data_IF_155186626814
#
_entry.id   IF_155186626814
#
_cell.length_a   1.000
_cell.length_b   1.000
_cell.length_c   1.000
_cell.angle_alpha   90.00
_cell.angle_beta   90.00
_cell.angle_gamma   90.00
#
_symmetry.space_group_name_H-M   'P 1'
#
loop_
_entity.id
_entity.type
_entity.pdbx_description
1 polymer ?
#
# COMPACT_ATOMS: atom_id res chain seq x y z
N UNK A 1 -9.79 29.73 10.23
CA UNK A 1 -10.60 28.16 9.49
C UNK A 1 -10.70 29.35 8.01
N UNK A 2 -10.14 27.54 6.94
CA UNK A 2 -9.40 28.10 5.46
C UNK A 2 -10.81 27.60 4.96
N UNK A 3 -11.13 28.63 3.95
CA UNK A 3 -11.76 28.44 2.90
C UNK A 3 -12.06 26.81 2.05
N UNK A 4 -12.82 26.26 2.24
CA UNK A 4 -12.85 24.35 1.83
C UNK A 4 -13.10 25.06 -0.18
N UNK A 5 -12.06 24.51 -0.74
CA UNK A 5 -11.96 24.45 -2.51
C UNK A 5 -13.58 23.88 -3.02
N UNK A 6 -13.70 24.97 -3.85
CA UNK A 6 -15.20 24.61 -4.90
C UNK A 6 -14.64 23.59 -5.54
N UNK A 7 -13.44 23.17 -5.80
CA UNK A 7 -12.94 22.02 -6.83
C UNK A 7 -13.88 20.83 -6.81
N UNK A 8 -14.64 20.33 -7.93
CA UNK A 8 -15.15 18.82 -7.84
C UNK A 8 -14.70 18.13 -7.81
N UNK A 9 -13.24 17.33 -8.47
CA UNK A 9 -12.24 16.66 -8.30
C UNK A 9 -10.89 17.44 -7.05
N UNK A 10 -11.76 16.61 -5.55
CA UNK A 10 -9.82 16.93 -5.43
C UNK A 10 -9.57 15.39 -5.42
N UNK A 11 -8.18 15.73 -4.70
CA UNK A 11 -7.40 14.54 -4.36
C UNK A 11 -7.21 14.14 -2.97
N UNK A 12 -6.67 12.86 -3.00
CA UNK A 12 -6.69 12.52 -1.41
C UNK A 12 -5.95 12.70 -0.70
N UNK A 13 -5.23 14.25 -1.06
CA UNK A 13 -4.34 14.28 0.05
C UNK A 13 -5.01 16.00 0.11
N UNK A 14 -5.92 16.49 -1.03
CA UNK A 14 -6.26 17.31 -0.63
C UNK A 14 -7.69 17.10 0.56
N UNK A 15 -8.13 16.32 0.63
CA UNK A 15 -9.50 15.82 1.40
C UNK A 15 -9.10 15.44 2.41
N UNK A 16 -7.70 14.41 2.68
CA UNK A 16 -7.24 14.07 3.65
C UNK A 16 -7.00 15.40 5.04
N UNK A 17 -6.48 16.52 4.21
CA UNK A 17 -6.02 17.97 5.12
C UNK A 17 -7.38 18.63 5.02
N UNK A 18 -8.94 18.62 4.10
CA UNK A 18 -9.49 19.33 4.32
C UNK A 18 -10.37 18.67 5.32
N UNK A 19 -10.48 17.23 5.63
CA UNK A 19 -10.82 17.10 6.89
C UNK A 19 -10.90 17.42 8.14
N UNK A 20 -9.21 17.23 8.40
CA UNK A 20 -9.22 18.33 9.35
C UNK A 20 -9.27 19.76 9.44
N UNK A 21 -9.91 20.63 8.51
CA UNK A 21 -10.33 21.86 8.56
C UNK A 21 -8.84 22.50 8.23
N UNK A 22 -7.75 22.18 7.95
CA UNK A 22 -6.54 22.88 7.86
C UNK A 22 -6.79 23.58 6.30
N UNK A 23 -5.56 24.42 6.39
CA UNK A 23 -5.27 25.13 5.24
C UNK A 23 -4.26 25.29 4.66
N UNK A 24 -3.43 24.86 3.84
CA UNK A 24 -2.33 25.37 3.15
C UNK A 24 -1.10 25.48 4.02
N UNK A 25 -1.57 26.32 4.61
CA UNK A 25 -0.33 27.33 5.14
C UNK A 25 -0.17 26.47 6.62
N UNK A 26 -1.59 26.12 7.47
CA UNK A 26 -1.30 25.53 8.57
C UNK A 26 -0.96 23.81 8.17
N UNK A 27 -1.22 23.18 7.05
CA UNK A 27 -0.04 22.53 7.32
C UNK A 27 0.82 22.24 6.85
N UNK A 28 1.44 23.32 6.26
CA UNK A 28 2.76 23.42 6.08
C UNK A 28 3.26 23.49 7.67
N UNK A 29 3.00 23.91 8.62
CA UNK A 29 3.02 24.16 10.24
C UNK A 29 3.55 22.76 10.42
N UNK A 30 2.10 22.11 10.05
CA UNK A 30 2.47 20.74 10.85
C UNK A 30 3.27 19.52 10.19
N UNK A 31 3.87 19.79 8.80
CA UNK A 31 4.32 18.73 8.02
C UNK A 31 5.93 19.57 8.43
N UNK A 32 6.21 20.34 9.21
CA UNK A 32 7.48 21.06 8.82
C UNK A 32 8.32 21.06 7.83
N UNK A 33 8.20 20.17 6.97
CA UNK A 33 9.26 20.42 6.27
C UNK A 33 8.87 20.50 4.49
N UNK A 34 7.36 20.54 4.71
CA UNK A 34 6.43 20.52 3.11
C UNK A 34 5.88 21.97 3.05
N UNK A 35 6.74 23.04 2.30
CA UNK A 35 5.98 24.17 2.13
C UNK A 35 4.36 24.18 1.53
N UNK A 36 3.88 25.30 1.81
CA UNK A 36 2.08 25.67 1.22
C UNK A 36 2.55 25.63 -0.45
N UNK A 37 3.21 26.00 -1.07
CA UNK A 37 3.43 26.50 -2.38
C UNK A 37 3.86 24.38 -2.79
N UNK A 38 4.40 23.55 -2.39
CA UNK A 38 4.53 22.28 -2.34
C UNK A 38 3.20 21.48 -2.23
N UNK A 39 2.20 21.81 -1.15
CA UNK A 39 1.47 20.77 -1.43
C UNK A 39 0.27 21.34 -1.70
N UNK A 40 0.32 22.89 -2.50
CA UNK A 40 -0.92 22.77 -3.98
C UNK A 40 -0.45 22.56 -5.13
N UNK A 41 0.94 22.18 -5.28
CA UNK A 41 1.74 21.57 -6.40
C UNK A 41 1.15 19.70 -6.47
N UNK A 42 0.93 19.24 -5.33
CA UNK A 42 0.23 17.99 -4.90
C UNK A 42 -0.94 17.78 -4.99
N UNK A 43 -1.88 18.65 -4.44
CA UNK A 43 -3.20 18.80 -4.78
C UNK A 43 -3.49 19.07 -5.65
N UNK A 44 -3.03 20.09 -6.65
CA UNK A 44 -3.30 20.19 -8.18
C UNK A 44 -2.88 18.94 -9.40
N UNK A 45 -2.04 17.41 -8.51
CA UNK A 45 -1.55 16.84 -9.53
C UNK A 45 -0.65 17.43 -10.25
N UNK A 46 0.18 18.37 -10.05
CA UNK A 46 1.30 19.16 -10.70
C UNK A 46 2.59 18.34 -10.60
N UNK A 47 2.80 17.67 -9.58
CA UNK A 47 3.59 16.81 -9.45
C UNK A 47 3.32 15.92 -7.93
N UNK A 48 3.95 14.09 -8.37
CA UNK A 48 4.24 13.05 -7.38
C UNK A 48 4.76 14.01 -6.10
N UNK A 49 3.89 13.53 -5.10
CA UNK A 49 4.37 13.83 -4.12
C UNK A 49 6.01 12.52 -3.83
N UNK A 50 7.00 13.33 -2.75
CA UNK A 50 8.17 12.01 -2.15
C UNK A 50 7.55 11.26 -1.26
N UNK A 51 8.02 9.91 -0.76
CA UNK A 51 7.35 9.09 -0.19
C UNK A 51 7.73 10.10 1.24
N UNK A 52 8.71 10.53 1.67
CA UNK A 52 9.07 11.77 3.21
C UNK A 52 7.90 12.06 3.10
N UNK A 53 7.38 13.29 1.97
CA UNK A 53 6.18 14.18 2.34
C UNK A 53 5.12 13.32 2.47
N UNK A 54 4.49 12.23 1.70
CA UNK A 54 3.32 11.31 1.82
C UNK A 54 3.30 10.66 3.81
N UNK A 55 4.48 10.31 3.81
CA UNK A 55 4.77 9.75 5.88
C UNK A 55 4.21 10.74 6.08
N UNK A 56 4.68 12.39 6.15
CA UNK A 56 4.40 13.54 7.00
C UNK A 56 3.05 13.74 6.62
N UNK A 57 2.63 13.65 5.47
CA UNK A 57 0.81 13.86 5.42
C UNK A 57 0.07 12.44 6.16
N UNK A 58 1.01 11.45 6.22
CA UNK A 58 0.07 10.24 6.44
C UNK A 58 -0.11 10.71 8.04
N UNK A 59 0.85 10.97 8.69
CA UNK A 59 1.02 11.16 10.29
C UNK A 59 0.21 13.00 10.62
N UNK A 60 0.94 13.79 9.84
CA UNK A 60 -0.20 14.80 10.06
C UNK A 60 -1.63 15.44 9.75
N UNK A 61 -2.25 14.73 9.07
CA UNK A 61 -3.74 14.56 8.59
C UNK A 61 -3.79 13.38 9.17
N UNK A 62 -3.45 12.58 10.09
CA UNK A 62 -3.91 11.43 10.90
C UNK A 62 -4.65 10.39 10.11
N UNK A 63 -4.51 10.07 8.58
CA UNK A 63 -4.82 9.37 7.46
C UNK A 63 -3.99 8.15 6.84
N UNK A 64 -3.34 7.38 7.89
CA UNK A 64 -2.22 6.31 7.16
C UNK A 64 -2.67 5.51 5.61
N UNK A 65 -3.91 5.96 5.17
CA UNK A 65 -4.35 5.11 3.92
C UNK A 65 -3.58 5.80 3.20
N UNK A 66 -2.99 7.06 2.91
CA UNK A 66 -2.26 7.62 2.05
C UNK A 66 -1.23 7.05 1.92
N UNK A 67 -0.23 6.36 2.68
CA UNK A 67 1.11 5.30 2.33
C UNK A 67 0.84 4.43 1.45
N UNK A 68 -0.48 3.80 1.90
CA UNK A 68 -1.11 2.75 0.70
C UNK A 68 -1.20 2.90 -0.42
N UNK A 69 -1.81 4.51 -0.51
CA UNK A 69 -2.15 4.77 -1.74
C UNK A 69 -1.30 5.03 -2.83
N UNK A 70 -0.23 6.31 -1.92
CA UNK A 70 0.81 6.48 -3.01
C UNK A 70 1.57 4.92 -3.07
N UNK A 71 1.73 4.13 -2.79
CA UNK A 71 2.38 2.39 -2.91
C UNK A 71 1.80 2.27 -4.07
N UNK A 72 -0.01 1.85 -3.87
CA UNK A 72 -0.50 0.93 -5.09
C UNK A 72 -0.62 2.10 -5.90
N UNK A 73 -0.39 3.13 -6.18
CA UNK A 73 -1.11 4.18 -7.48
C UNK A 73 0.07 4.87 -7.73
N UNK A 74 0.78 5.75 -7.48
CA UNK A 74 1.70 6.68 -7.60
C UNK A 74 3.12 6.34 -7.63
N UNK A 75 3.54 5.00 -6.65
CA UNK A 75 4.88 4.79 -6.82
C UNK A 75 5.48 3.60 -7.63
N UNK A 76 5.99 3.64 -8.85
CA UNK A 76 6.20 2.82 -9.99
C UNK A 76 6.48 1.12 -9.27
N UNK A 77 7.38 1.05 -8.47
CA UNK A 77 7.77 -0.02 -7.50
C UNK A 77 6.46 -0.59 -6.97
N UNK A 78 5.55 0.49 -6.14
CA UNK A 78 4.71 -0.41 -5.44
C UNK A 78 3.47 -0.34 -6.28
N UNK A 79 3.31 0.07 -7.43
CA UNK A 79 1.98 -0.55 -8.56
C UNK A 79 2.26 -2.03 -8.82
N UNK A 80 3.20 -2.95 -8.60
CA UNK A 80 3.49 -3.88 -9.28
C UNK A 80 3.77 -5.17 -8.00
N UNK A 81 3.99 -4.34 -6.75
CA UNK A 81 4.05 -5.32 -5.25
C UNK A 81 3.22 -4.98 -4.43
N UNK A 82 2.40 -3.94 -4.29
CA UNK A 82 1.72 -3.37 -3.19
C UNK A 82 0.30 -3.39 -3.28
N UNK A 83 -0.55 -4.19 -3.12
CA UNK A 83 -2.03 -4.09 -3.35
C UNK A 83 -3.26 -3.00 -2.89
N UNK A 84 -3.66 -2.85 -3.64
CA UNK A 84 -4.94 -1.43 -2.93
C UNK A 84 -5.46 -1.96 -1.71
N UNK A 85 -5.55 -1.66 -0.16
CA UNK A 85 -5.96 -1.76 0.35
C UNK A 85 -7.22 -0.85 0.46
N UNK A 86 -8.41 -1.47 0.54
CA UNK A 86 -10.52 -0.47 0.47
C UNK A 86 -10.34 -0.88 2.38
N UNK A 87 -10.32 0.26 2.57
CA UNK A 87 -11.28 0.48 3.97
C UNK A 87 -12.50 -0.58 3.95
N UNK A 88 -12.44 -1.47 4.68
CA UNK A 88 -13.47 -2.29 4.89
C UNK A 88 -13.98 -2.58 6.30
N UNK A 89 -15.26 -2.62 6.79
CA UNK A 89 -15.46 -3.33 8.25
C UNK A 89 -14.72 -3.95 8.93
N UNK A 90 -14.83 -3.96 10.36
CA UNK A 90 -14.35 -5.44 11.09
C UNK A 90 -15.29 -7.09 10.92
N UNK A 91 -15.84 -7.06 10.22
CA UNK A 91 -16.88 -8.06 9.96
C UNK A 91 -16.41 -9.08 8.78
N UNK A 92 -16.22 -7.86 7.26
CA UNK A 92 -15.53 -8.45 6.52
C UNK A 92 -14.18 -8.57 6.31
N UNK A 93 -13.47 -7.62 7.20
CA UNK A 93 -11.81 -8.11 7.41
C UNK A 93 -11.94 -9.36 8.04
N UNK A 94 -12.51 -9.83 9.10
CA UNK A 94 -12.49 -11.12 9.75
C UNK A 94 -12.80 -11.94 8.75
N UNK A 95 -13.73 -12.18 8.05
CA UNK A 95 -14.26 -12.95 7.34
C UNK A 95 -13.11 -13.41 6.54
N UNK A 96 -12.84 -12.40 5.58
CA UNK A 96 -11.48 -12.76 4.49
C UNK A 96 -10.50 -13.24 5.46
N UNK A 97 -10.03 -13.13 6.97
CA UNK A 97 -8.81 -13.65 7.15
C UNK A 97 -9.00 -15.09 7.70
N UNK A 98 -10.00 -15.50 8.14
CA UNK A 98 -10.26 -16.69 8.07
C UNK A 98 -10.40 -17.33 7.20
N UNK A 99 -11.09 -17.29 5.87
CA UNK A 99 -10.78 -17.58 4.84
C UNK A 99 -9.62 -17.58 4.30
N UNK A 100 -8.50 -16.70 4.31
CA UNK A 100 -7.06 -16.91 3.99
C UNK A 100 -6.41 -17.86 4.77
N UNK A 101 -6.69 -17.93 6.36
CA UNK A 101 -6.36 -18.81 6.98
C UNK A 101 -7.16 -20.51 6.81
N UNK A 102 -7.82 -20.66 5.97
CA UNK A 102 -8.52 -22.05 5.79
C UNK A 102 -7.98 -22.32 4.39
N UNK A 103 -7.23 -21.43 3.73
CA UNK A 103 -6.61 -21.93 2.61
C UNK A 103 -5.44 -21.88 2.77
N UNK A 104 -4.99 -21.89 3.75
CA UNK A 104 -3.23 -21.91 3.87
C UNK A 104 -3.20 -22.89 4.63
N UNK A 105 -4.23 -23.67 5.39
CA UNK A 105 -4.39 -24.66 5.83
C UNK A 105 -4.48 -25.79 5.32
N UNK A 106 -4.84 -25.77 4.01
CA UNK A 106 -5.19 -26.79 2.88
C UNK A 106 -4.09 -26.79 2.05
N UNK A 107 -3.06 -25.94 1.86
CA UNK A 107 -1.98 -25.72 0.88
C UNK A 107 -0.52 -25.87 1.66
N UNK A 108 -0.95 -26.20 3.01
CA UNK A 108 0.19 -26.25 4.00
C UNK A 108 1.05 -27.87 3.61
N UNK A 109 0.11 -28.60 3.85
CA UNK A 109 1.04 -29.74 3.33
C UNK A 109 1.83 -30.15 1.96
N UNK A 110 1.27 -29.34 1.43
CA UNK A 110 1.65 -28.96 -0.45
C UNK A 110 2.97 -28.59 -0.31
N UNK A 111 3.16 -27.31 0.48
CA UNK A 111 4.16 -26.63 0.80
C UNK A 111 5.33 -27.07 1.74
N UNK A 112 5.02 -28.51 2.58
CA UNK A 112 5.80 -29.59 3.40
C UNK A 112 6.53 -29.80 2.46
N UNK A 113 5.57 -30.82 1.49
CA UNK A 113 5.69 -31.22 0.23
C UNK A 113 7.22 -30.49 -0.42
N UNK A 114 7.20 -29.67 -0.74
CA UNK A 114 7.73 -28.74 -1.84
C UNK A 114 9.36 -28.64 -0.72
N UNK A 115 9.30 -28.91 0.65
CA UNK A 115 9.86 -27.81 1.05
C UNK A 115 11.33 -29.15 1.60
N UNK A 116 10.74 -30.61 1.85
CA UNK A 116 11.63 -31.99 2.39
C UNK A 116 12.15 -31.79 1.26
N UNK A 117 11.81 -32.02 -0.52
CA UNK A 117 13.04 -32.47 -1.21
C UNK A 117 14.68 -31.47 -0.90
N UNK A 118 14.09 -30.36 -1.22
CA UNK A 118 14.60 -28.80 -1.49
C UNK A 118 14.83 -28.11 -2.53
N UNK A 119 14.66 -29.11 -3.74
CA UNK A 119 14.54 -28.90 -5.01
C UNK A 119 12.90 -28.31 -6.09
N UNK A 120 12.56 -27.12 -6.26
CA UNK A 120 11.73 -26.44 -7.04
C UNK A 120 12.05 -27.40 -8.60
N UNK A 121 10.70 -28.34 -8.71
CA UNK A 121 10.55 -28.46 -10.20
C UNK A 121 9.69 -27.62 -11.61
N UNK A 122 10.00 -27.94 -12.60
CA UNK A 122 9.19 -27.28 -13.52
C UNK A 122 7.64 -27.54 -12.94
N UNK A 123 7.31 -28.71 -12.66
CA UNK A 123 5.66 -28.91 -12.53
C UNK A 123 4.98 -27.64 -10.97
N UNK A 124 6.00 -27.50 -10.65
CA UNK A 124 5.39 -26.74 -9.21
C UNK A 124 6.07 -24.88 -9.38
N UNK A 125 6.21 -24.75 -10.64
CA UNK A 125 6.60 -23.43 -10.90
C UNK A 125 5.08 -22.54 -11.10
N UNK A 126 3.97 -23.55 -11.78
CA UNK A 126 2.53 -22.73 -12.12
C UNK A 126 2.20 -21.85 -11.10
N UNK A 127 2.67 -22.50 -9.87
CA UNK A 127 1.98 -21.48 -8.33
C UNK A 127 2.42 -20.29 -8.45
N UNK A 128 3.75 -19.88 -9.03
CA UNK A 128 4.42 -18.59 -9.12
C UNK A 128 4.09 -17.69 -10.00
N UNK A 129 3.59 -18.24 -11.46
CA UNK A 129 3.33 -17.42 -12.60
C UNK A 129 1.88 -16.64 -12.33
N UNK A 130 1.46 -16.33 -11.44
CA UNK A 130 0.05 -15.13 -10.57
C UNK A 130 1.04 -13.79 -11.40
N UNK A 131 0.95 -13.51 -12.30
CA UNK A 131 1.32 -11.84 -12.53
C UNK A 131 -0.01 -11.59 -12.19
N UNK A 132 0.35 -10.50 -11.52
CA UNK A 132 -0.67 -8.94 -11.07
C UNK A 132 -1.14 -9.24 -9.67
N UNK A 133 -1.00 -10.16 -8.65
CA UNK A 133 -1.58 -10.05 -6.72
C UNK A 133 -0.55 -10.05 -6.16
N UNK A 134 -0.33 -9.35 -5.04
CA UNK A 134 0.91 -9.19 -4.17
C UNK A 134 0.31 -10.45 -3.38
N UNK A 135 0.90 -11.33 -3.32
CA UNK A 135 0.23 -13.14 -2.88
C UNK A 135 1.52 -12.96 -1.97
N UNK A 136 1.00 -13.20 -0.18
CA UNK A 136 2.15 -13.57 0.96
C UNK A 136 3.02 -14.73 0.20
N UNK A 137 2.33 -15.80 -0.85
CA UNK A 137 2.94 -16.79 -0.87
C UNK A 137 4.05 -16.71 -1.87
N UNK A 138 3.99 -15.45 -2.50
CA UNK A 138 5.08 -15.11 -3.23
C UNK A 138 6.74 -14.67 -2.76
N UNK A 139 5.83 -13.56 -1.49
CA UNK A 139 7.06 -12.76 -0.79
C UNK A 139 7.98 -13.93 -0.68
N UNK A 140 7.19 -15.35 0.25
CA UNK A 140 7.97 -16.79 0.84
C UNK A 140 8.95 -17.36 0.08
N UNK A 141 8.29 -17.49 -1.13
CA UNK A 141 9.06 -18.32 -2.64
C UNK A 141 10.08 -16.93 -2.84
N UNK A 142 9.69 -16.01 -2.70
CA UNK A 142 11.20 -14.85 -3.00
C UNK A 142 12.46 -15.40 -1.71
N UNK A 143 12.06 -15.85 -1.23
CA UNK A 143 12.94 -15.71 0.01
C UNK A 143 13.63 -16.82 0.30
N UNK A 144 12.82 -18.66 -0.06
CA UNK A 144 13.11 -19.62 0.04
C UNK A 144 14.47 -19.22 -1.08
N UNK A 145 13.92 -18.98 -2.27
CA UNK A 145 14.87 -19.27 -3.59
C UNK A 145 16.24 -18.32 -3.03
N UNK A 146 16.10 -17.21 -2.92
CA UNK A 146 17.53 -16.17 -2.07
C UNK A 146 18.33 -17.06 -1.02
N UNK A 147 17.62 -18.05 -0.53
CA UNK A 147 18.19 -18.76 0.63
C UNK A 147 18.92 -20.28 0.12
N UNK A 148 18.37 -20.44 -1.22
CA UNK A 148 18.87 -21.46 -1.93
C UNK A 148 20.16 -21.39 -2.82
N UNK A 149 20.43 -20.48 -3.11
CA UNK A 149 21.09 -19.70 -4.05
C UNK A 149 22.33 -19.43 -3.14
N UNK A 150 22.59 -19.61 -1.57
CA UNK A 150 23.98 -19.39 -0.82
C UNK A 150 24.61 -20.61 -0.47
#
# INVERSE_FOLDING_TARGET
>A
MGRKSTKENKNIYQISRENLGLSRDAAAEVLGFVSADRIEKIENERTVPHPEEVLAMADGYKNPSLCNYFCSKECPIGREYVPEVKAKDLSQITLEMLATLNKLTHEKDRLIEITVDGELTEDEMPILDGRHSWNPERALLISLKTLSSL
#
